data_IF_761671192677
#
_entry.id   IF_761671192677
#
_cell.length_a   1.000
_cell.length_b   1.000
_cell.length_c   1.000
_cell.angle_alpha   90.00
_cell.angle_beta   90.00
_cell.angle_gamma   90.00
#
_symmetry.space_group_name_H-M   'P 1'
#
loop_
_entity.id
_entity.type
_entity.pdbx_description
1 polymer ?
#
# COMPACT_ATOMS: atom_id res chain seq x y z
N UNK A 1 -6.38 23.88 -11.29
CA UNK A 1 -6.08 23.45 -12.61
C UNK A 1 -6.06 21.95 -12.51
N UNK A 2 -4.75 21.06 -12.10
CA UNK A 2 -4.12 19.86 -12.46
C UNK A 2 -5.05 19.14 -11.26
N UNK A 3 -5.64 19.37 -10.05
CA UNK A 3 -6.53 18.46 -9.49
C UNK A 3 -7.77 18.22 -9.75
N UNK A 4 -8.42 19.36 -10.56
CA UNK A 4 -9.81 18.89 -11.42
C UNK A 4 -9.40 18.28 -12.72
N UNK A 5 -8.18 18.70 -12.76
CA UNK A 5 -8.20 17.52 -14.20
C UNK A 5 -8.11 15.98 -14.21
N UNK A 6 -7.46 15.75 -12.74
CA UNK A 6 -7.30 14.54 -11.92
C UNK A 6 -8.44 13.68 -12.29
N UNK A 7 -9.49 14.65 -11.34
CA UNK A 7 -10.78 14.09 -10.85
C UNK A 7 -11.60 14.04 -12.35
N UNK A 8 -11.19 14.45 -13.02
CA UNK A 8 -11.95 14.69 -14.04
C UNK A 8 -11.82 13.10 -15.06
N UNK A 9 -9.93 13.30 -15.43
CA UNK A 9 -9.55 11.93 -15.77
C UNK A 9 -9.66 10.40 -15.32
N UNK A 10 -9.99 10.60 -14.02
CA UNK A 10 -10.38 9.62 -13.29
C UNK A 10 -11.77 9.24 -13.04
N UNK A 11 -12.37 10.26 -13.27
CA UNK A 11 -14.14 10.06 -13.54
C UNK A 11 -14.31 9.13 -15.07
N UNK A 12 -13.98 10.29 -15.83
CA UNK A 12 -14.11 9.44 -17.46
C UNK A 12 -13.56 8.19 -17.08
N UNK A 13 -12.41 7.48 -16.53
CA UNK A 13 -11.84 6.97 -16.67
C UNK A 13 -12.68 5.39 -16.39
N UNK A 14 -13.19 5.88 -14.55
CA UNK A 14 -14.19 4.90 -14.18
C UNK A 14 -14.82 4.68 -14.56
N UNK A 15 -15.71 5.56 -15.04
CA UNK A 15 -17.32 5.14 -16.06
C UNK A 15 -16.51 4.41 -17.02
N UNK A 16 -15.77 4.41 -18.10
CA UNK A 16 -15.03 3.82 -19.32
C UNK A 16 -14.70 2.24 -18.60
N UNK A 17 -13.85 1.65 -17.55
CA UNK A 17 -13.70 0.84 -17.01
C UNK A 17 -15.03 -0.12 -16.68
N UNK A 18 -16.26 0.60 -16.03
CA UNK A 18 -17.42 -0.24 -15.31
C UNK A 18 -18.05 -0.20 -16.61
N UNK A 19 -18.27 0.24 -17.42
CA UNK A 19 -18.87 -0.21 -19.34
C UNK A 19 -18.35 -1.72 -19.57
N UNK A 20 -17.17 -1.71 -19.42
CA UNK A 20 -16.22 -3.25 -19.77
C UNK A 20 -15.61 -3.91 -18.59
N UNK A 21 -15.98 -3.77 -17.52
CA UNK A 21 -15.79 -4.65 -16.87
C UNK A 21 -16.39 -6.52 -17.36
N UNK A 22 -15.29 -7.57 -18.01
CA UNK A 22 -16.14 -8.54 -17.95
C UNK A 22 -16.13 -9.35 -16.33
N UNK A 23 -16.85 -9.79 -16.18
CA UNK A 23 -17.01 -11.13 -15.06
C UNK A 23 -16.49 -12.07 -15.39
N UNK A 24 -16.24 -12.93 -14.21
CA UNK A 24 -15.50 -14.41 -14.77
C UNK A 24 -16.12 -15.35 -15.53
N UNK A 25 -17.15 -15.42 -15.52
CA UNK A 25 -18.08 -16.00 -15.68
C UNK A 25 -18.74 -15.88 -17.68
N UNK A 26 -17.88 -14.64 -17.72
CA UNK A 26 -18.51 -14.13 -19.32
C UNK A 26 -17.33 -14.42 -19.65
N UNK A 27 -16.03 -14.82 -19.39
CA UNK A 27 -15.12 -15.26 -20.12
C UNK A 27 -15.33 -16.03 -20.81
N UNK A 28 -14.28 -16.87 -22.00
CA UNK A 28 -14.23 -17.84 -22.79
C UNK A 28 -13.27 -18.88 -21.68
N UNK A 29 -14.24 -20.43 -21.63
CA UNK A 29 -13.63 -21.24 -20.68
C UNK A 29 -12.30 -21.79 -21.38
N UNK A 30 -11.95 -21.73 -22.11
CA UNK A 30 -10.73 -22.05 -22.93
C UNK A 30 -9.53 -21.17 -21.92
N UNK A 31 -9.81 -19.55 -22.04
CA UNK A 31 -8.99 -19.22 -21.58
C UNK A 31 -8.86 -18.51 -20.11
N UNK A 32 -10.17 -18.98 -19.39
CA UNK A 32 -10.76 -18.13 -18.31
C UNK A 32 -9.76 -18.63 -17.11
N UNK A 33 -9.46 -19.97 -17.22
CA UNK A 33 -8.79 -20.86 -16.14
C UNK A 33 -7.97 -20.98 -15.59
N UNK A 34 -6.92 -20.47 -17.00
CA UNK A 34 -5.50 -21.09 -17.04
C UNK A 34 -4.98 -19.07 -17.16
N UNK A 35 -6.10 -18.46 -16.85
CA UNK A 35 -5.44 -17.03 -16.38
C UNK A 35 -5.81 -16.74 -14.85
N UNK A 36 -5.05 -15.52 -14.25
CA UNK A 36 -5.31 -14.99 -13.07
C UNK A 36 -6.60 -14.05 -13.11
N UNK A 37 -7.50 -14.81 -13.35
CA UNK A 37 -8.69 -14.19 -12.64
C UNK A 37 -9.63 -15.23 -11.90
N UNK A 38 -10.20 -14.90 -10.47
CA UNK A 38 -10.96 -14.77 -9.33
C UNK A 38 -12.29 -15.12 -10.07
N UNK A 39 -12.77 -16.28 -9.67
CA UNK A 39 -14.22 -16.51 -10.04
C UNK A 39 -15.03 -15.47 -8.52
N UNK A 40 -16.45 -15.24 -9.08
CA UNK A 40 -16.89 -14.52 -7.82
C UNK A 40 -16.50 -13.00 -7.69
N UNK A 41 -15.97 -12.44 -8.25
CA UNK A 41 -15.45 -11.26 -8.02
C UNK A 41 -16.53 -10.16 -8.94
N UNK A 42 -16.61 -9.21 -8.35
CA UNK A 42 -17.49 -8.22 -8.84
C UNK A 42 -17.11 -6.84 -8.19
N UNK A 43 -16.55 -6.05 -8.71
CA UNK A 43 -15.92 -4.94 -8.35
C UNK A 43 -17.39 -4.01 -7.82
N UNK A 44 -18.65 -4.09 -8.41
CA UNK A 44 -19.47 -3.01 -8.15
C UNK A 44 -20.77 -3.10 -6.99
N UNK A 45 -20.30 -4.63 -6.61
CA UNK A 45 -21.27 -5.55 -5.93
C UNK A 45 -20.53 -5.28 -4.65
N UNK A 46 -19.05 -5.97 -4.80
CA UNK A 46 -18.39 -5.39 -3.42
C UNK A 46 -17.92 -4.17 -3.22
N UNK A 47 -18.28 -3.37 -3.90
CA UNK A 47 -18.12 -1.74 -3.58
C UNK A 47 -19.58 -1.71 -2.33
N UNK A 48 -20.68 -2.18 -3.13
CA UNK A 48 -21.99 -2.13 -2.57
C UNK A 48 -21.69 -2.54 -0.64
N UNK A 49 -21.12 -3.84 -0.72
CA UNK A 49 -21.04 -4.45 0.40
C UNK A 49 -19.88 -3.64 1.23
N UNK A 50 -19.32 -3.11 0.62
CA UNK A 50 -18.01 -2.59 1.78
C UNK A 50 -18.96 -1.08 2.27
N UNK A 51 -19.47 -0.25 1.38
CA UNK A 51 -20.88 0.59 1.74
C UNK A 51 -21.78 0.30 2.99
N UNK A 52 -22.55 -1.25 2.89
CA UNK A 52 -23.30 -1.12 3.57
C UNK A 52 -22.76 -2.10 5.04
N UNK A 53 -21.55 -2.48 4.90
CA UNK A 53 -21.10 -3.45 5.90
C UNK A 53 -19.70 -2.49 6.07
N UNK A 54 -19.67 -1.57 6.94
CA UNK A 54 -18.53 -0.57 7.01
C UNK A 54 -17.47 -1.39 8.28
N UNK A 55 -18.31 -1.53 9.17
CA UNK A 55 -17.63 -2.02 10.04
C UNK A 55 -16.93 -3.57 10.40
N UNK A 56 -17.69 -4.26 9.39
CA UNK A 56 -16.62 -5.71 8.56
C UNK A 56 -15.77 -5.49 8.14
N UNK A 57 -16.04 -4.76 6.87
CA UNK A 57 -14.69 -4.07 5.61
C UNK A 57 -13.89 -4.15 6.71
N UNK A 58 -13.44 -3.11 7.78
CA UNK A 58 -12.44 -2.62 8.69
C UNK A 58 -11.92 -3.98 9.38
N UNK A 59 -12.88 -4.63 9.69
CA UNK A 59 -12.29 -6.33 10.59
C UNK A 59 -11.78 -7.14 9.60
N UNK A 60 -12.26 -7.05 8.35
CA UNK A 60 -11.77 -7.89 6.93
C UNK A 60 -10.22 -7.24 6.90
N UNK A 61 -9.83 -6.19 7.27
CA UNK A 61 -8.76 -5.15 6.75
C UNK A 61 -7.43 -5.59 7.43
N UNK A 62 -8.21 -5.04 8.98
CA UNK A 62 -7.32 -5.73 10.09
C UNK A 62 -6.86 -7.08 10.05
N UNK A 63 -7.70 -8.22 9.88
CA UNK A 63 -7.51 -9.36 9.78
C UNK A 63 -6.48 -9.77 8.66
N UNK A 64 -6.31 -9.07 7.83
CA UNK A 64 -5.82 -9.31 6.26
C UNK A 64 -4.20 -9.00 6.63
N UNK A 65 -4.69 -7.51 7.34
CA UNK A 65 -3.09 -7.38 7.21
C UNK A 65 -2.27 -7.93 8.40
N UNK A 66 -2.91 -8.41 9.49
CA UNK A 66 -2.34 -9.47 10.37
C UNK A 66 -1.65 -10.30 10.20
N UNK A 67 -2.61 -11.26 9.10
CA UNK A 67 -2.47 -12.60 8.33
C UNK A 67 -1.09 -12.33 7.61
N UNK A 68 -0.93 -11.07 6.66
CA UNK A 68 -0.11 -11.06 5.69
C UNK A 68 1.05 -10.50 6.01
N UNK A 69 1.83 -9.81 7.53
CA UNK A 69 2.63 -9.13 8.10
C UNK A 69 3.78 -9.59 8.38
N UNK A 70 4.00 -11.18 8.13
CA UNK A 70 4.94 -11.75 7.83
C UNK A 70 5.45 -11.85 6.56
N UNK A 71 4.88 -11.78 5.58
CA UNK A 71 5.07 -11.94 4.09
C UNK A 71 5.53 -10.41 4.15
N UNK A 72 4.87 -9.77 4.38
CA UNK A 72 4.96 -8.09 4.10
C UNK A 72 6.20 -7.14 4.72
N UNK A 73 6.56 -8.42 5.56
CA UNK A 73 8.16 -7.72 6.44
C UNK A 73 9.07 -8.33 5.81
N UNK A 74 8.88 -9.64 5.05
CA UNK A 74 9.63 -10.43 4.47
C UNK A 74 10.09 -9.93 2.95
N UNK A 75 9.29 -9.06 1.98
CA UNK A 75 9.14 -8.61 1.13
C UNK A 75 10.12 -6.85 1.39
N UNK A 76 10.23 -6.39 2.64
CA UNK A 76 10.44 -5.06 2.33
C UNK A 76 11.86 -5.44 2.95
N UNK A 77 12.58 -6.46 3.44
CA UNK A 77 13.84 -6.18 3.91
C UNK A 77 14.54 -7.60 2.54
N UNK A 78 13.76 -7.69 1.80
CA UNK A 78 14.53 -8.25 0.44
C UNK A 78 13.96 -9.86 -0.44
N UNK A 79 12.84 -10.04 -0.06
CA UNK A 79 12.09 -11.38 -0.54
C UNK A 79 11.69 -10.59 -1.94
N UNK A 80 11.89 -10.50 -3.10
CA UNK A 80 11.55 -9.84 -4.27
C UNK A 80 11.11 -10.88 -5.25
N UNK A 81 10.35 -10.23 -6.45
CA UNK A 81 9.52 -10.99 -7.57
C UNK A 81 8.41 -12.04 -6.75
N UNK A 82 8.34 -12.94 -7.21
CA UNK A 82 7.04 -13.74 -6.52
C UNK A 82 6.92 -14.78 -5.51
N UNK A 83 7.76 -13.84 -4.28
CA UNK A 83 7.91 -14.37 -3.31
C UNK A 83 9.24 -16.00 -3.39
N UNK A 84 10.27 -15.29 -4.50
CA UNK A 84 11.07 -16.39 -4.55
C UNK A 84 12.57 -15.82 -4.10
N UNK A 85 12.60 -14.95 -4.84
CA UNK A 85 13.91 -14.63 -4.28
C UNK A 85 14.56 -13.53 -3.45
N UNK A 86 15.20 -13.61 -2.57
CA UNK A 86 16.44 -13.29 -1.13
C UNK A 86 17.40 -12.35 -1.96
N UNK A 87 17.52 -10.93 -1.61
CA UNK A 87 18.32 -10.15 -2.13
C UNK A 87 19.85 -11.07 -0.99
N UNK A 88 20.97 -11.21 -2.26
CA UNK A 88 21.99 -11.86 -1.15
C UNK A 88 22.60 -10.77 0.01
N UNK A 89 22.99 -11.54 0.84
CA UNK A 89 22.96 -10.85 2.39
C UNK A 89 23.71 -9.79 2.22
N UNK A 90 24.77 -10.01 1.26
CA UNK A 90 26.14 -8.24 1.29
C UNK A 90 25.42 -7.31 0.43
N UNK A 91 24.17 -7.47 -0.10
CA UNK A 91 23.54 -6.38 -0.78
C UNK A 91 22.92 -5.91 0.10
N UNK A 92 21.79 -6.77 1.25
CA UNK A 92 21.24 -6.02 2.00
C UNK A 92 22.48 -5.16 3.44
N UNK A 93 23.41 -5.58 3.40
CA UNK A 93 24.17 -5.07 4.48
C UNK A 93 24.42 -3.75 4.30
N UNK A 94 25.13 -3.74 2.61
CA UNK A 94 25.29 -2.63 1.75
C UNK A 94 24.13 -1.06 1.79
N UNK A 95 23.24 -1.88 1.15
CA UNK A 95 21.77 -0.96 1.83
C UNK A 95 21.60 -0.20 2.87
N UNK A 96 21.89 -1.11 4.06
CA UNK A 96 21.66 -0.38 5.21
C UNK A 96 22.38 0.34 5.62
N UNK A 97 24.43 -0.09 5.19
CA UNK A 97 25.59 0.86 5.52
C UNK A 97 24.97 2.15 4.54
N UNK A 98 24.62 2.27 3.61
CA UNK A 98 24.54 3.35 2.48
C UNK A 98 23.08 4.33 3.74
N UNK A 99 22.18 3.89 3.81
CA UNK A 99 20.72 4.46 4.24
C UNK A 99 21.61 4.73 5.95
N UNK A 100 22.14 4.70 6.11
CA UNK A 100 22.65 4.80 7.75
C UNK A 100 23.54 6.29 7.45
N UNK A 101 24.62 5.98 6.34
CA UNK A 101 25.73 7.55 6.25
C UNK A 101 24.80 8.00 5.47
N UNK A 102 23.24 8.21 4.57
CA UNK A 102 22.56 9.51 4.32
C UNK A 102 22.12 10.10 5.48
N UNK A 103 21.80 9.23 6.14
CA UNK A 103 20.87 9.52 7.45
C UNK A 103 21.75 10.38 8.18
N UNK A 104 22.80 10.19 8.18
CA UNK A 104 23.86 11.12 9.49
C UNK A 104 24.35 12.12 8.63
N UNK A 105 24.18 12.64 7.65
CA UNK A 105 24.51 13.72 6.48
C UNK A 105 23.41 14.62 6.15
N UNK A 106 22.00 14.14 6.62
CA UNK A 106 20.97 15.12 6.97
C UNK A 106 20.82 16.77 7.56
N UNK A 107 20.82 17.08 7.09
CA UNK A 107 20.29 18.59 7.98
C UNK A 107 18.93 18.60 8.59
N UNK A 108 18.64 18.65 10.17
CA UNK A 108 17.60 18.28 11.04
C UNK A 108 16.57 19.59 10.62
N UNK A 109 15.76 19.98 9.78
CA UNK A 109 14.79 21.16 10.19
C UNK A 109 14.34 21.67 11.64
N UNK A 110 13.66 22.58 11.49
CA UNK A 110 13.06 23.12 13.15
C UNK A 110 11.71 22.18 13.75
N UNK A 111 11.73 22.01 14.86
CA UNK A 111 11.05 21.08 15.54
C UNK A 111 9.30 21.44 15.35
N UNK A 112 8.38 22.41 15.28
CA UNK A 112 7.51 22.66 14.53
C UNK A 112 7.08 22.29 13.27
N UNK A 113 7.96 22.43 12.39
CA UNK A 113 7.91 21.71 11.18
C UNK A 113 8.00 20.38 11.34
N UNK A 114 8.50 19.64 12.00
CA UNK A 114 8.69 18.52 12.40
C UNK A 114 7.36 17.59 12.46
N UNK A 115 6.26 17.94 13.57
CA UNK A 115 5.15 17.31 13.91
C UNK A 115 4.37 17.35 12.54
N UNK A 116 4.12 19.25 12.05
CA UNK A 116 3.05 19.30 11.16
C UNK A 116 3.61 18.43 9.80
N UNK A 117 5.00 18.40 9.14
CA UNK A 117 5.29 17.46 8.38
C UNK A 117 5.21 15.72 8.43
N UNK A 118 5.46 15.67 10.18
CA UNK A 118 5.05 14.25 10.39
C UNK A 118 3.91 13.81 9.96
N UNK A 119 2.33 14.65 10.74
CA UNK A 119 1.31 14.19 10.39
C UNK A 119 0.70 14.52 9.55
N UNK A 120 1.20 15.32 7.88
CA UNK A 120 0.96 15.51 7.02
C UNK A 120 1.64 13.64 5.93
N UNK A 121 2.84 13.40 6.18
CA UNK A 121 3.13 11.70 5.89
C UNK A 121 2.18 11.11 6.29
N UNK A 122 2.03 11.16 7.27
CA UNK A 122 1.23 10.01 8.41
C UNK A 122 -0.33 10.12 7.65
N UNK A 123 -0.75 10.92 7.64
CA UNK A 123 -2.02 11.08 6.53
C UNK A 123 -2.13 11.21 5.63
N UNK A 124 -1.29 10.75 4.83
CA UNK A 124 -0.82 10.62 3.21
C UNK A 124 -0.62 8.90 3.28
N UNK A 125 0.20 8.73 3.89
CA UNK A 125 0.58 7.29 4.28
C UNK A 125 -1.04 6.80 4.21
N UNK A 126 -1.43 6.88 5.53
CA UNK A 126 -2.97 6.21 5.60
C UNK A 126 -3.90 6.14 4.53
N UNK A 127 -3.86 7.09 3.66
CA UNK A 127 -5.29 7.47 2.76
C UNK A 127 -4.33 6.04 1.63
N UNK A 128 -3.35 6.44 1.80
CA UNK A 128 -2.67 5.21 0.41
C UNK A 128 -2.58 4.08 0.78
N UNK A 129 -2.50 3.65 1.72
CA UNK A 129 -2.91 2.49 2.21
C UNK A 129 -4.43 1.86 2.48
N UNK A 130 -5.32 2.84 3.03
CA UNK A 130 -6.58 2.53 2.57
C UNK A 130 -7.37 2.34 1.15
N UNK A 131 -6.72 3.55 0.85
CA UNK A 131 -7.55 3.38 -1.31
C UNK A 131 -6.64 1.70 -1.99
N UNK A 132 -5.57 1.89 -1.32
CA UNK A 132 -4.78 0.55 -2.21
C UNK A 132 -5.48 -0.63 -1.30
N UNK A 133 -5.54 -0.51 -0.21
CA UNK A 133 -6.16 -1.85 0.04
C UNK A 133 -7.78 -1.82 -0.53
N UNK A 134 -8.81 -0.92 -0.16
CA UNK A 134 -10.00 -0.84 -1.40
C UNK A 134 -9.62 -1.62 -2.23
N UNK A 135 -8.91 -0.92 -3.04
CA UNK A 135 -8.95 -1.28 -4.66
C UNK A 135 -8.18 -3.16 -4.67
N UNK A 136 -7.48 -3.49 -4.17
CA UNK A 136 -7.11 -4.57 -3.79
C UNK A 136 -8.37 -5.42 -3.79
N UNK A 137 -9.35 -5.33 -3.00
CA UNK A 137 -10.56 -6.43 -2.12
C UNK A 137 -11.65 -5.96 -3.25
N UNK A 138 -11.55 -5.06 -4.17
CA UNK A 138 -12.45 -4.98 -5.15
C UNK A 138 -11.95 -5.53 -6.16
N UNK A 139 -10.93 -5.53 -6.65
CA UNK A 139 -10.38 -6.55 -7.43
C UNK A 139 -9.87 -7.89 -7.31
N UNK A 140 -9.44 -8.06 -6.90
CA UNK A 140 -8.99 -9.45 -5.86
C UNK A 140 -9.87 -10.53 -5.43
N UNK A 141 -10.86 -10.00 -4.74
CA UNK A 141 -11.43 -11.02 -3.74
C UNK A 141 -12.85 -11.03 -3.99
N UNK A 142 -13.50 -12.19 -4.06
CA UNK A 142 -15.18 -12.75 -3.70
C UNK A 142 -15.46 -11.56 -3.04
N UNK A 143 -17.29 -11.05 -3.53
CA UNK A 143 -18.07 -10.44 -2.98
C UNK A 143 -17.90 -10.75 -1.13
N UNK A 144 -17.83 -9.67 -0.27
CA UNK A 144 -17.92 -10.50 0.74
C UNK A 144 -16.56 -11.31 1.55
N UNK A 145 -15.80 -11.86 0.76
CA UNK A 145 -14.71 -12.72 1.20
C UNK A 145 -14.29 -12.21 2.53
N UNK A 146 -13.74 -13.08 4.02
CA UNK A 146 -13.67 -12.94 4.75
C UNK A 146 -12.01 -12.53 5.06
N UNK A 147 -11.06 -12.12 4.09
CA UNK A 147 -9.85 -11.86 3.84
C UNK A 147 -9.92 -10.84 2.75
N UNK A 148 -8.58 -10.01 2.63
CA UNK A 148 -8.22 -9.67 1.28
C UNK A 148 -7.34 -10.39 0.50
N UNK A 149 -7.59 -11.28 -0.36
CA UNK A 149 -6.85 -11.54 -1.24
C UNK A 149 -5.85 -10.89 -2.13
N UNK A 150 -4.66 -12.14 -2.53
CA UNK A 150 -3.53 -11.03 -2.98
C UNK A 150 -2.61 -10.01 -2.08
N UNK A 151 -3.05 -9.97 -0.77
CA UNK A 151 -2.42 -8.58 -0.20
C UNK A 151 -1.22 -9.07 0.07
N UNK A 152 0.39 -8.06 -0.37
CA UNK A 152 1.41 -8.41 -0.73
C UNK A 152 2.14 -7.17 -0.14
N UNK A 153 3.59 -7.07 0.52
CA UNK A 153 3.67 -6.51 1.34
C UNK A 153 5.03 -5.70 -0.06
N UNK A 154 4.88 -6.36 -1.08
CA UNK A 154 5.38 -5.68 -2.09
C UNK A 154 4.40 -4.30 -2.59
N UNK A 155 3.57 -3.93 -2.79
CA UNK A 155 3.26 -2.75 -2.88
C UNK A 155 3.31 -1.75 -2.08
N UNK A 156 3.67 -2.06 -0.88
CA UNK A 156 3.90 -0.87 0.57
C UNK A 156 5.29 -0.43 -0.05
N UNK A 157 6.06 -0.53 -0.99
CA UNK A 157 7.13 -0.03 -1.00
C UNK A 157 7.30 1.46 -1.17
N UNK A 158 6.16 1.51 -1.81
CA UNK A 158 6.51 3.29 -1.63
C UNK A 158 5.45 4.19 -0.78
N UNK A 159 5.15 3.54 -0.18
CA UNK A 159 4.36 3.61 1.27
C UNK A 159 5.52 4.00 2.52
N UNK A 160 6.06 2.44 3.01
CA UNK A 160 7.31 2.55 3.50
C UNK A 160 8.06 3.60 4.02
N UNK A 161 8.92 4.54 2.81
CA UNK A 161 9.57 5.87 3.29
C UNK A 161 9.08 6.36 4.29
N UNK A 162 7.50 7.06 4.13
CA UNK A 162 6.73 7.80 4.74
C UNK A 162 7.05 7.11 5.98
N UNK A 163 6.65 5.64 6.71
CA UNK A 163 6.67 5.65 7.86
C UNK A 163 8.04 5.81 7.88
N UNK A 164 9.33 5.40 7.97
CA UNK A 164 10.37 6.08 8.41
C UNK A 164 10.87 7.21 8.32
N UNK A 165 10.64 8.13 7.48
CA UNK A 165 10.52 9.88 7.74
C UNK A 165 9.60 10.61 8.79
N UNK A 166 8.91 9.70 9.27
CA UNK A 166 7.69 9.93 10.57
C UNK A 166 8.29 9.74 11.38
N UNK A 167 9.38 8.54 11.63
CA UNK A 167 10.15 7.83 13.21
C UNK A 167 10.98 9.05 13.00
N UNK A 168 12.08 9.68 12.11
CA UNK A 168 13.05 10.19 11.98
C UNK A 168 12.51 11.93 12.36
N UNK A 169 11.42 11.95 12.08
CA UNK A 169 11.05 13.87 12.83
C UNK A 169 10.54 13.71 13.65
N UNK A 170 9.77 12.77 14.82
CA UNK A 170 9.28 12.20 16.08
C UNK A 170 10.14 11.97 16.72
N UNK A 171 11.65 11.14 16.47
CA UNK A 171 12.41 10.55 17.37
C UNK A 171 13.20 12.05 18.44
N UNK A 172 13.22 11.77 19.45
CA UNK A 172 13.97 13.10 19.97
C UNK A 172 15.68 13.35 19.41
N UNK A 173 15.79 14.47 18.61
CA UNK A 173 16.81 14.82 18.39
C UNK A 173 18.02 15.10 19.33
N UNK A 174 19.32 14.60 19.14
CA UNK A 174 20.35 14.73 19.80
C UNK A 174 20.56 16.22 19.91
N UNK A 175 20.22 16.42 20.74
CA UNK A 175 20.25 18.29 21.10
C UNK A 175 21.81 19.03 20.43
N UNK A 176 23.05 18.13 20.63
CA UNK A 176 24.14 18.13 20.51
C UNK A 176 25.37 18.70 19.63
N UNK A 177 24.90 19.89 18.87
CA UNK A 177 24.86 20.52 17.82
C UNK A 177 24.71 21.80 17.39
N UNK A 178 23.75 22.65 18.37
CA UNK A 178 24.03 23.74 18.10
C UNK A 178 24.94 24.72 19.30
N UNK A 179 26.53 24.39 19.13
CA UNK A 179 27.22 25.60 19.33
C UNK A 179 27.34 26.81 18.36
N UNK A 180 27.18 28.05 19.03
CA UNK A 180 27.34 29.17 18.37
C UNK A 180 28.05 29.19 16.86
#
# INVERSE_FOLDING_TARGET
ALGLFTILVVGVWSYALRSNFIPYDAYDPIFRDNVQLNPGVDPMAQLDFIKSNPCEFASIVVKSYAESFQATIAHYFGKFGWEKNYLPAWILLLLILNTNLSAAQERIPPLVHRFRLAGWLFLISFIMMALFTTVIYLQWSPVGNPSILSLSGRYFFAIFPFFFLIFSLVAPGKKWLQKD
#
